data_IF_774572518421
#
_entry.id   IF_774572518421
#
_cell.length_a   1.000
_cell.length_b   1.000
_cell.length_c   1.000
_cell.angle_alpha   90.00
_cell.angle_beta   90.00
_cell.angle_gamma   90.00
#
_symmetry.space_group_name_H-M   'P 1'
#
loop_
_entity.id
_entity.type
_entity.pdbx_description
1 polymer ?
#
# COMPACT_ATOMS: atom_id res chain seq x y z
N UNK A 1 51.45 80.43 27.91
CA UNK A 1 50.66 79.00 28.76
C UNK A 1 51.32 77.87 28.39
N UNK A 2 51.88 77.45 29.41
CA UNK A 2 53.05 76.14 29.47
C UNK A 2 52.09 74.64 29.07
N UNK A 3 52.63 74.04 27.89
CA UNK A 3 52.30 72.84 27.50
C UNK A 3 52.94 72.18 28.49
N UNK A 4 52.61 70.93 29.62
CA UNK A 4 53.05 69.94 30.17
C UNK A 4 52.66 68.77 29.19
N UNK A 5 53.87 68.80 28.55
CA UNK A 5 54.36 66.95 27.52
C UNK A 5 54.40 66.10 28.62
N UNK A 6 53.13 65.28 29.07
CA UNK A 6 53.76 63.98 29.70
C UNK A 6 53.63 63.32 29.07
N UNK A 7 55.38 62.30 28.82
CA UNK A 7 55.88 61.65 28.14
C UNK A 7 55.61 60.33 28.91
N UNK A 8 54.12 59.31 28.72
CA UNK A 8 53.94 57.93 29.21
C UNK A 8 54.82 56.87 28.33
N UNK A 9 55.81 56.65 28.64
CA UNK A 9 56.72 55.68 28.08
C UNK A 9 55.90 54.23 28.58
N UNK A 10 54.87 53.87 28.00
CA UNK A 10 54.15 52.73 27.50
C UNK A 10 55.54 51.20 27.39
N UNK A 11 55.56 50.79 28.59
CA UNK A 11 56.35 49.70 28.80
C UNK A 11 55.51 48.18 27.95
N UNK A 12 55.65 47.90 26.75
CA UNK A 12 54.92 46.69 26.65
C UNK A 12 55.82 45.35 27.05
N UNK A 13 55.20 44.61 27.94
CA UNK A 13 55.64 44.02 28.62
C UNK A 13 54.73 42.16 27.88
N UNK A 14 55.67 42.06 26.48
CA UNK A 14 55.14 41.21 25.71
C UNK A 14 54.42 39.58 26.49
N UNK A 15 55.01 39.21 27.87
CA UNK A 15 55.03 38.32 28.54
C UNK A 15 53.74 38.15 29.09
N UNK A 16 53.14 39.15 29.28
CA UNK A 16 51.91 39.55 30.03
C UNK A 16 50.58 39.57 28.95
N UNK A 17 50.84 39.84 27.60
CA UNK A 17 50.13 39.64 26.66
C UNK A 17 49.87 38.03 26.01
N UNK A 18 51.04 37.19 26.32
CA UNK A 18 50.79 35.76 26.07
C UNK A 18 49.97 35.54 27.17
N UNK A 19 50.19 35.54 28.33
CA UNK A 19 49.61 35.10 29.56
C UNK A 19 48.30 35.84 29.68
N UNK A 20 47.58 36.16 29.52
CA UNK A 20 46.47 37.02 29.30
C UNK A 20 45.54 36.41 27.93
N UNK A 21 45.98 36.26 26.65
CA UNK A 21 45.42 36.02 25.74
C UNK A 21 45.43 34.05 26.07
N UNK A 22 45.81 33.53 26.73
CA UNK A 22 46.03 32.17 27.69
C UNK A 22 44.56 32.36 28.55
N UNK A 23 44.51 32.90 29.24
CA UNK A 23 43.43 32.66 30.31
C UNK A 23 42.00 33.78 29.22
N UNK A 24 42.02 34.25 28.44
CA UNK A 24 41.04 34.69 27.29
C UNK A 24 40.28 33.24 26.63
N UNK A 25 41.38 33.00 26.23
CA UNK A 25 41.42 31.64 25.64
C UNK A 25 40.64 30.36 26.26
N UNK A 26 41.19 30.29 27.73
CA UNK A 26 40.64 29.00 28.75
C UNK A 26 39.39 29.75 28.93
N UNK A 27 38.47 31.24 29.11
CA UNK A 27 36.94 31.46 29.55
C UNK A 27 36.41 31.05 27.77
N UNK A 28 36.78 31.56 27.09
CA UNK A 28 36.12 31.16 25.62
C UNK A 28 35.57 29.55 25.84
N UNK A 29 36.62 29.13 25.92
CA UNK A 29 36.52 27.28 25.81
C UNK A 29 35.21 26.89 26.99
N UNK A 30 35.35 27.24 28.01
CA UNK A 30 34.93 27.44 29.00
C UNK A 30 33.54 27.80 28.78
N UNK A 31 33.26 28.98 28.18
CA UNK A 31 31.62 29.62 27.94
C UNK A 31 31.44 28.53 26.45
N UNK A 32 32.05 28.50 25.52
CA UNK A 32 31.37 27.22 24.10
C UNK A 32 31.03 26.12 24.82
N UNK A 33 32.03 25.56 25.93
CA UNK A 33 31.22 24.22 26.43
C UNK A 33 29.96 24.45 27.66
N UNK A 34 29.85 25.15 27.89
CA UNK A 34 28.82 25.21 29.12
C UNK A 34 27.60 25.53 27.98
N UNK A 35 27.57 26.92 27.03
CA UNK A 35 26.81 26.75 25.89
C UNK A 35 26.09 25.53 25.37
N UNK A 36 27.13 24.82 24.93
CA UNK A 36 26.52 23.56 24.68
C UNK A 36 26.00 22.25 25.66
N UNK A 37 26.22 22.70 26.32
CA UNK A 37 25.66 21.65 27.64
C UNK A 37 23.95 22.20 27.34
N UNK A 38 24.32 23.45 28.10
CA UNK A 38 22.59 23.84 27.69
C UNK A 38 21.82 23.67 27.05
N UNK A 39 22.55 23.91 25.32
CA UNK A 39 21.84 23.53 24.12
C UNK A 39 21.41 21.82 24.28
N UNK A 40 22.36 20.97 24.35
CA UNK A 40 22.01 19.45 24.79
C UNK A 40 21.08 19.14 25.63
N UNK A 41 21.08 19.65 26.95
CA UNK A 41 19.83 19.76 28.11
C UNK A 41 18.28 20.04 27.46
N UNK A 42 18.88 21.21 27.08
CA UNK A 42 17.01 22.05 26.14
C UNK A 42 16.68 20.76 24.77
N UNK A 43 17.90 20.67 24.03
CA UNK A 43 17.42 19.78 22.91
C UNK A 43 17.07 18.18 23.27
N UNK A 44 17.94 18.01 24.60
CA UNK A 44 17.15 16.79 24.99
C UNK A 44 16.03 16.37 25.03
N UNK A 45 14.63 17.40 25.04
CA UNK A 45 13.72 17.46 25.16
C UNK A 45 12.94 18.40 24.25
N UNK A 46 13.45 18.16 22.67
CA UNK A 46 12.83 18.97 21.78
C UNK A 46 12.56 17.37 20.55
N UNK A 47 11.73 16.94 20.71
CA UNK A 47 11.49 16.12 19.46
C UNK A 47 12.11 16.34 18.20
N UNK A 48 12.77 16.32 17.84
CA UNK A 48 13.48 16.51 16.56
C UNK A 48 12.54 17.08 15.73
N UNK A 49 12.66 18.72 15.32
CA UNK A 49 11.54 19.20 14.23
C UNK A 49 11.74 18.35 13.32
N UNK A 50 10.50 17.91 12.63
CA UNK A 50 10.57 17.38 11.78
C UNK A 50 9.93 15.60 11.68
N UNK A 51 10.07 15.00 12.63
CA UNK A 51 9.53 13.76 13.60
C UNK A 51 8.30 13.47 13.42
N UNK A 52 7.31 14.43 13.50
CA UNK A 52 5.76 14.23 13.97
C UNK A 52 5.33 14.57 12.25
N UNK A 53 5.79 15.04 11.44
CA UNK A 53 5.37 15.59 9.97
C UNK A 53 5.90 14.33 9.05
N UNK A 54 7.12 13.49 9.39
CA UNK A 54 7.93 12.44 9.01
C UNK A 54 6.78 11.20 9.70
N UNK A 55 6.28 11.25 10.46
CA UNK A 55 5.11 10.33 11.21
C UNK A 55 3.83 9.94 10.61
N UNK A 56 3.49 11.39 10.14
CA UNK A 56 1.88 11.58 9.41
C UNK A 56 2.20 10.94 8.22
N UNK A 57 3.43 11.44 7.23
CA UNK A 57 3.67 11.31 6.15
C UNK A 57 3.66 9.49 5.78
N UNK A 58 4.33 8.95 7.19
CA UNK A 58 4.93 7.17 6.74
C UNK A 58 3.29 7.07 7.06
N UNK A 59 2.26 7.62 7.85
CA UNK A 59 1.20 6.55 7.91
C UNK A 59 0.57 6.59 7.05
N UNK A 60 0.31 8.29 6.41
CA UNK A 60 -0.16 8.06 4.86
C UNK A 60 -0.17 7.15 3.92
N UNK A 61 0.97 6.98 3.61
CA UNK A 61 1.56 6.26 2.44
C UNK A 61 1.53 4.57 3.06
N UNK A 62 1.38 4.36 4.40
CA UNK A 62 0.99 3.09 4.79
C UNK A 62 -0.05 2.86 4.49
N UNK A 63 -1.08 3.39 5.00
CA UNK A 63 -2.73 4.15 4.65
C UNK A 63 -2.81 3.65 3.13
N UNK A 64 -1.84 4.73 2.40
CA UNK A 64 -2.29 4.10 0.80
C UNK A 64 -2.50 2.81 -0.05
N UNK A 65 -1.14 2.31 0.71
CA UNK A 65 -0.45 0.94 0.35
C UNK A 65 -1.65 -0.09 0.87
N UNK A 66 -2.06 -0.10 1.82
CA UNK A 66 -3.04 -0.91 2.39
C UNK A 66 -3.84 -0.79 1.42
N UNK A 67 -4.63 0.33 1.26
CA UNK A 67 -5.86 0.62 0.10
C UNK A 67 -5.47 -0.19 -0.93
N UNK A 68 -4.64 0.05 -1.71
CA UNK A 68 -3.90 -0.08 -2.92
C UNK A 68 -4.11 -1.87 -3.14
N UNK A 69 -3.62 -2.90 -1.69
CA UNK A 69 -3.82 -4.08 -1.58
C UNK A 69 -4.90 -4.71 -1.11
N UNK A 70 -5.96 -4.04 -0.66
CA UNK A 70 -7.22 -4.24 -0.58
C UNK A 70 -8.18 -4.41 -1.82
N UNK A 71 -7.83 -3.32 -2.81
CA UNK A 71 -8.30 -3.14 -4.24
C UNK A 71 -7.37 -4.66 -5.33
N UNK A 72 -6.35 -4.54 -5.07
CA UNK A 72 -5.84 -5.47 -5.79
C UNK A 72 -6.28 -6.90 -5.88
N UNK A 73 -6.35 -6.94 -4.01
CA UNK A 73 -6.92 -8.44 -3.52
C UNK A 73 -8.18 -8.46 -3.95
N UNK A 74 -9.17 -7.45 -4.07
CA UNK A 74 -10.49 -7.97 -4.37
C UNK A 74 -10.86 -8.14 -5.80
N UNK A 75 -9.89 -7.54 -6.50
CA UNK A 75 -10.00 -7.50 -7.96
C UNK A 75 -9.84 -9.02 -8.14
N UNK A 76 -8.91 -9.77 -7.46
CA UNK A 76 -8.22 -11.27 -7.59
C UNK A 76 -9.12 -11.92 -7.65
N UNK A 77 -9.91 -11.48 -6.30
CA UNK A 77 -10.96 -12.11 -5.59
C UNK A 77 -11.94 -12.59 -6.63
N UNK A 78 -12.42 -11.08 -7.14
CA UNK A 78 -13.48 -11.16 -7.95
C UNK A 78 -13.57 -12.44 -9.37
N UNK A 79 -12.12 -12.26 -10.07
CA UNK A 79 -11.62 -12.84 -11.36
C UNK A 79 -11.43 -14.48 -10.77
N UNK A 80 -11.09 -15.11 -9.67
CA UNK A 80 -10.87 -16.31 -9.53
C UNK A 80 -12.34 -17.05 -9.22
N UNK A 81 -13.34 -15.82 -8.56
CA UNK A 81 -14.76 -16.25 -8.06
C UNK A 81 -15.85 -16.53 -9.27
N UNK A 82 -15.68 -15.60 -10.00
CA UNK A 82 -15.97 -15.86 -11.85
C UNK A 82 -15.16 -17.02 -12.34
N UNK A 83 -14.05 -17.34 -12.18
CA UNK A 83 -13.13 -18.87 -12.67
C UNK A 83 -13.68 -19.93 -12.14
N UNK A 84 -14.31 -19.73 -10.81
CA UNK A 84 -14.70 -21.16 -10.17
C UNK A 84 -15.73 -21.06 -10.26
N UNK A 85 -16.69 -20.08 -10.27
CA UNK A 85 -18.10 -20.62 -10.42
C UNK A 85 -18.58 -20.87 -12.37
N UNK A 86 -17.25 -20.21 -13.24
CA UNK A 86 -17.59 -20.86 -14.75
C UNK A 86 -16.82 -22.71 -14.57
N UNK A 87 -15.92 -22.54 -13.92
CA UNK A 87 -15.50 -24.27 -14.18
C UNK A 87 -16.70 -25.05 -13.59
N UNK A 88 -17.21 -24.59 -12.93
CA UNK A 88 -18.66 -25.87 -11.87
C UNK A 88 -19.76 -25.46 -12.81
N UNK A 89 -19.58 -25.01 -13.91
CA UNK A 89 -21.02 -24.58 -14.91
C UNK A 89 -21.82 -23.68 -14.43
N UNK A 90 -21.05 -22.26 -14.05
CA UNK A 90 -22.00 -21.10 -13.97
C UNK A 90 -22.43 -20.78 -12.54
N UNK A 91 -22.75 -21.81 -11.75
CA UNK A 91 -23.12 -22.19 -10.88
C UNK A 91 -23.01 -22.83 -9.25
N UNK A 92 -23.01 -22.52 -8.27
CA UNK A 92 -22.75 -23.60 -7.20
C UNK A 92 -23.31 -25.25 -7.15
N UNK A 93 -24.76 -24.89 -7.21
CA UNK A 93 -25.85 -25.93 -7.18
C UNK A 93 -27.12 -25.86 -8.52
N UNK A 94 -27.08 -26.80 -8.99
CA UNK A 94 -28.04 -27.40 -9.78
C UNK A 94 -29.14 -28.06 -9.34
N UNK A 95 -30.18 -27.97 -10.33
CA UNK A 95 -31.39 -29.22 -10.13
C UNK A 95 -31.74 -29.58 -10.93
N UNK A 96 -30.78 -29.89 -12.52
CA UNK A 96 -30.09 -30.54 -13.18
C UNK A 96 -29.18 -31.86 -12.70
N UNK A 97 -28.69 -31.65 -11.65
CA UNK A 97 -27.57 -32.31 -11.33
C UNK A 97 -26.21 -31.97 -12.30
N UNK A 98 -25.21 -32.67 -11.46
CA UNK A 98 -23.79 -32.41 -11.87
C UNK A 98 -23.16 -33.65 -12.79
N UNK A 99 -21.97 -33.62 -13.77
CA UNK A 99 -20.91 -34.83 -13.82
C UNK A 99 -19.55 -34.17 -13.80
N UNK A 100 -18.55 -34.55 -13.04
CA UNK A 100 -17.47 -34.87 -12.92
C UNK A 100 -17.48 -33.08 -11.66
N UNK A 101 -18.13 -32.64 -11.22
CA UNK A 101 -18.07 -31.51 -10.16
C UNK A 101 -18.70 -30.03 -11.14
N UNK A 102 -19.12 -30.22 -13.07
CA UNK A 102 -19.53 -29.32 -13.33
C UNK A 102 -20.98 -29.27 -13.39
N UNK A 103 -21.77 -28.53 -12.78
CA UNK A 103 -23.26 -28.50 -12.61
C UNK A 103 -23.95 -28.54 -14.25
N UNK A 104 -25.31 -28.75 -14.39
CA UNK A 104 -25.41 -28.74 -15.81
C UNK A 104 -26.67 -27.69 -15.41
N UNK A 105 -27.26 -27.19 -16.67
CA UNK A 105 -28.46 -26.29 -16.89
C UNK A 105 -29.27 -26.73 -17.63
N UNK A 106 -29.53 -27.94 -18.67
CA UNK A 106 -30.24 -28.98 -19.01
C UNK A 106 -30.29 -30.24 -18.86
N UNK A 107 -31.84 -30.97 -18.40
CA UNK A 107 -31.79 -32.17 -18.53
C UNK A 107 -32.81 -32.69 -18.78
N UNK A 108 -33.43 -33.34 -19.46
CA UNK A 108 -34.26 -34.19 -19.70
C UNK A 108 -35.31 -33.49 -20.20
N UNK A 109 -35.25 -32.53 -21.01
CA UNK A 109 -36.26 -31.43 -21.76
C UNK A 109 -36.32 -29.95 -20.59
N UNK A 110 -35.65 -30.23 -19.56
CA UNK A 110 -35.96 -29.00 -18.91
C UNK A 110 -34.90 -28.20 -18.70
N UNK A 111 -35.00 -26.77 -18.62
CA UNK A 111 -33.60 -26.26 -18.49
C UNK A 111 -33.93 -25.54 -16.71
N UNK A 112 -32.66 -25.56 -15.75
CA UNK A 112 -32.48 -25.80 -14.65
C UNK A 112 -31.30 -24.32 -14.42
N UNK A 113 -31.82 -23.43 -15.12
CA UNK A 113 -31.07 -22.19 -14.49
C UNK A 113 -31.08 -21.71 -13.73
N UNK A 114 -29.91 -21.98 -12.84
CA UNK A 114 -30.15 -20.90 -11.56
C UNK A 114 -30.74 -19.14 -11.55
N UNK A 115 -31.68 -19.51 -10.15
CA UNK A 115 -32.80 -18.24 -9.93
C UNK A 115 -31.87 -17.15 -9.27
N UNK A 116 -30.39 -17.91 -8.34
CA UNK A 116 -30.31 -16.79 -7.49
C UNK A 116 -28.35 -17.15 -7.85
N UNK A 117 -28.13 -17.24 -8.87
CA UNK A 117 -26.68 -16.86 -9.40
C UNK A 117 -25.92 -15.56 -8.79
N UNK A 118 -26.00 -14.74 -8.46
CA UNK A 118 -25.57 -13.38 -7.76
C UNK A 118 -25.36 -14.12 -6.40
N UNK A 119 -26.21 -14.60 -5.97
CA UNK A 119 -25.87 -15.02 -4.21
C UNK A 119 -25.24 -16.28 -4.32
N UNK A 120 -25.06 -17.21 -4.97
CA UNK A 120 -23.63 -17.90 -5.57
C UNK A 120 -22.22 -17.47 -5.97
N UNK A 121 -22.51 -16.16 -6.56
CA UNK A 121 -21.50 -15.25 -7.04
C UNK A 121 -21.06 -14.69 -5.46
N UNK A 122 -21.99 -13.95 -4.78
CA UNK A 122 -21.30 -13.82 -3.15
C UNK A 122 -20.48 -14.47 -2.35
N UNK A 123 -21.14 -15.63 -2.53
CA UNK A 123 -20.32 -16.95 -1.65
C UNK A 123 -19.26 -17.30 -1.60
N UNK A 124 -18.70 -17.36 -3.17
CA UNK A 124 -17.72 -17.64 -3.64
C UNK A 124 -16.92 -16.60 -3.48
N UNK A 125 -16.80 -15.23 -3.67
CA UNK A 125 -16.28 -13.86 -3.84
C UNK A 125 -15.71 -14.18 -2.10
N UNK A 126 -16.89 -14.02 -1.45
CA UNK A 126 -16.11 -14.17 -0.22
C UNK A 126 -15.72 -15.27 0.44
N UNK A 127 -15.16 -16.38 0.25
CA UNK A 127 -14.67 -17.24 0.24
C UNK A 127 -13.42 -16.89 -0.26
N UNK A 128 -13.27 -16.36 -1.61
CA UNK A 128 -11.71 -15.99 -2.38
C UNK A 128 -11.09 -14.91 -1.33
N UNK A 129 -11.79 -13.46 -1.60
CA UNK A 129 -11.79 -12.87 -0.61
C UNK A 129 -10.86 -12.82 0.89
N UNK A 130 -11.51 -14.19 1.38
CA UNK A 130 -10.44 -14.59 2.58
C UNK A 130 -9.17 -15.40 2.33
N UNK A 131 -9.12 -15.85 0.96
CA UNK A 131 -7.90 -17.00 0.49
C UNK A 131 -6.96 -15.52 0.07
N UNK A 132 -7.06 -14.38 -0.06
CA UNK A 132 -6.56 -13.67 -1.18
C UNK A 132 -4.77 -13.46 -0.48
N UNK A 133 -3.91 -14.11 -1.59
CA UNK A 133 -2.71 -13.67 -1.00
C UNK A 133 -1.95 -12.64 -1.10
N UNK A 134 -2.37 -11.60 -1.03
CA UNK A 134 -1.83 -10.72 -1.07
C UNK A 134 -2.25 -9.88 0.22
N UNK A 135 -2.98 -10.67 1.02
CA UNK A 135 -3.69 -9.86 2.12
C UNK A 135 -2.80 -10.94 3.03
N UNK A 136 -2.40 -11.91 3.14
CA UNK A 136 -1.29 -12.63 4.07
C UNK A 136 0.13 -12.59 3.86
N UNK A 137 0.31 -11.93 2.80
CA UNK A 137 1.86 -11.50 2.38
C UNK A 137 1.85 -10.28 3.04
N UNK A 138 1.15 -9.59 3.03
CA UNK A 138 1.07 -8.06 3.51
C UNK A 138 1.14 -7.89 5.42
N UNK A 139 0.91 -9.39 6.05
CA UNK A 139 0.96 -9.06 7.48
C UNK A 139 -0.44 -8.29 7.89
N UNK A 140 -0.96 -8.12 6.73
CA UNK A 140 -2.73 -7.45 7.39
C UNK A 140 -3.73 -8.45 7.48
N UNK A 141 -4.02 -8.42 8.74
CA UNK A 141 -5.59 -9.04 9.01
C UNK A 141 -6.77 -8.60 8.60
N UNK A 142 -6.97 -8.90 7.51
CA UNK A 142 -8.42 -8.08 6.95
C UNK A 142 -9.88 -9.02 7.27
N UNK A 143 -10.42 -8.65 8.07
CA UNK A 143 -11.80 -9.15 8.57
C UNK A 143 -12.79 -9.65 7.29
N UNK A 144 -12.85 -10.49 7.22
CA UNK A 144 -13.59 -11.28 5.88
C UNK A 144 -15.14 -11.23 6.13
N UNK A 145 -15.63 -10.92 7.73
CA UNK A 145 -16.99 -10.54 7.60
C UNK A 145 -17.40 -8.97 7.24
N UNK A 146 -16.00 -8.51 7.03
CA UNK A 146 -16.53 -6.75 7.47
C UNK A 146 -16.91 -6.15 5.60
N UNK A 147 -17.13 -6.78 4.91
CA UNK A 147 -17.61 -6.47 3.76
C UNK A 147 -19.25 -6.46 3.48
N UNK A 148 -19.80 -5.88 3.07
CA UNK A 148 -21.18 -6.23 2.14
C UNK A 148 -20.80 -6.18 0.60
N UNK A 149 -21.23 -7.19 -0.12
CA UNK A 149 -21.12 -7.64 -1.74
C UNK A 149 -22.04 -6.64 -1.99
N UNK A 150 -22.17 -5.76 -3.05
CA UNK A 150 -23.24 -5.51 -3.96
C UNK A 150 -22.91 -5.51 -5.38
N UNK A 151 -23.63 -6.55 -6.04
CA UNK A 151 -23.20 -6.58 -7.57
C UNK A 151 -24.23 -5.94 -8.18
N UNK A 152 -23.68 -4.79 -9.61
CA UNK A 152 -24.47 -3.75 -10.26
C UNK A 152 -23.85 -4.35 -11.52
N UNK A 153 -24.54 -4.05 -12.54
CA UNK A 153 -24.67 -4.71 -14.18
C UNK A 153 -23.36 -4.73 -14.54
N UNK A 154 -22.55 -3.96 -14.52
CA UNK A 154 -20.75 -3.35 -14.63
C UNK A 154 -19.71 -3.52 -13.71
N UNK A 155 -20.34 -3.50 -11.97
CA UNK A 155 -19.34 -2.95 -11.24
C UNK A 155 -19.65 -4.38 -10.28
N UNK A 156 -19.11 -4.58 -9.56
CA UNK A 156 -18.30 -5.38 -7.89
C UNK A 156 -18.52 -4.34 -7.05
N UNK A 157 -19.44 -4.06 -6.62
CA UNK A 157 -19.06 -3.15 -5.25
C UNK A 157 -18.60 -3.97 -3.30
N UNK A 158 -17.30 -3.78 -2.92
CA UNK A 158 -17.48 -3.94 -1.64
C UNK A 158 -17.40 -2.97 -0.35
N UNK A 159 -18.37 -3.31 0.24
CA UNK A 159 -18.83 -1.92 1.29
C UNK A 159 -17.86 -2.19 2.46
N UNK A 160 -16.61 -1.87 3.48
CA UNK A 160 -16.80 -2.22 4.79
C UNK A 160 -17.49 -1.62 5.36
N UNK A 161 -17.93 -2.26 6.55
CA UNK A 161 -19.12 -2.62 7.74
C UNK A 161 -18.34 -1.91 8.95
N UNK A 162 -17.21 -2.37 8.77
CA UNK A 162 -16.30 -1.39 10.35
C UNK A 162 -15.38 -1.28 10.01
N UNK A 163 -14.83 0.18 10.06
CA UNK A 163 -13.08 0.50 10.19
C UNK A 163 -12.27 -0.79 10.38
N UNK A 164 -10.97 -0.33 9.76
CA UNK A 164 -9.84 -1.83 9.58
C UNK A 164 -8.57 -1.10 10.77
N UNK A 165 -8.30 -1.50 11.56
CA UNK A 165 -7.55 -0.91 12.57
C UNK A 165 -5.90 -1.58 12.31
N UNK A 166 -4.73 -1.19 11.53
CA UNK A 166 -3.64 -1.43 11.74
C UNK A 166 -2.69 -1.40 12.48
N UNK A 167 -2.32 -2.53 13.40
CA UNK A 167 -1.35 -2.63 14.31
C UNK A 167 -1.32 -1.45 15.37
N UNK A 168 -2.25 -1.12 16.45
CA UNK A 168 -3.04 -0.06 16.99
C UNK A 168 -3.30 0.77 16.42
N UNK A 169 -2.82 1.52 15.57
CA UNK A 169 -2.71 2.71 14.56
C UNK A 169 -4.29 2.31 14.14
N UNK A 170 -5.56 3.32 15.06
CA UNK A 170 -6.43 3.77 14.26
C UNK A 170 -6.62 4.38 12.87
N UNK A 171 -6.27 3.80 11.81
CA UNK A 171 -5.99 4.67 10.25
C UNK A 171 -7.46 4.36 9.76
N UNK A 172 -8.41 5.58 10.41
CA UNK A 172 -9.68 5.24 9.94
C UNK A 172 -9.48 5.82 8.53
N UNK A 173 -10.04 4.56 7.82
CA UNK A 173 -10.26 5.05 6.18
C UNK A 173 -11.32 3.99 5.97
N UNK A 174 -12.73 4.23 5.69
CA UNK A 174 -13.44 3.62 5.34
C UNK A 174 -13.30 2.69 3.55
N UNK A 175 -12.61 1.36 4.02
CA UNK A 175 -12.44 0.37 2.77
C UNK A 175 -13.36 0.45 1.73
N UNK A 176 -13.51 0.89 0.62
CA UNK A 176 -14.46 0.56 -0.42
C UNK A 176 -13.72 0.35 -1.53
N UNK A 177 -14.01 -0.87 -1.73
CA UNK A 177 -13.56 -1.21 -3.29
C UNK A 177 -14.61 -1.28 -4.37
N UNK A 178 -13.75 -1.17 -5.45
CA UNK A 178 -15.07 -1.04 -6.67
C UNK A 178 -14.62 -1.81 -7.68
N UNK A 179 -14.42 -2.68 -8.08
CA UNK A 179 -14.31 -3.77 -9.63
C UNK A 179 -15.40 -3.51 -11.19
N UNK A 180 -14.75 -3.04 -12.08
CA UNK A 180 -15.48 -2.89 -13.17
C UNK A 180 -14.97 -3.96 -14.23
N UNK A 181 -15.88 -4.66 -14.54
CA UNK A 181 -16.14 -6.06 -15.09
C UNK A 181 -16.05 -6.15 -16.31
N UNK A 182 -16.38 -4.76 -17.31
CA UNK A 182 -16.41 -3.98 -18.69
C UNK A 182 -14.61 -4.28 -18.92
N UNK A 183 -13.93 -3.72 -18.48
CA UNK A 183 -12.60 -3.26 -18.71
C UNK A 183 -11.59 -5.12 -18.52
N UNK A 184 -12.08 -5.94 -18.82
CA UNK A 184 -11.95 -7.51 -18.82
C UNK A 184 -12.33 -7.97 -20.50
N UNK A 185 -13.51 -7.57 -20.76
CA UNK A 185 -13.70 -7.92 -22.29
C UNK A 185 -12.21 -7.09 -23.28
N UNK A 186 -12.59 -5.46 -23.00
CA UNK A 186 -11.19 -4.74 -23.43
C UNK A 186 -9.91 -5.84 -23.90
N UNK A 187 -9.39 -6.27 -22.27
CA UNK A 187 -8.08 -6.30 -22.50
C UNK A 187 -8.24 -7.76 -23.54
N UNK A 188 -9.11 -8.66 -22.92
CA UNK A 188 -8.86 -9.91 -23.92
C UNK A 188 -8.89 -9.77 -25.47
N UNK A 189 -9.76 -8.60 -26.22
CA UNK A 189 -9.97 -8.27 -27.69
C UNK A 189 -8.69 -7.71 -28.09
N UNK A 190 -7.87 -6.89 -26.63
CA UNK A 190 -6.70 -6.87 -27.37
C UNK A 190 -5.25 -7.66 -27.50
N UNK A 191 -5.73 -8.56 -26.89
CA UNK A 191 -4.85 -9.71 -26.61
C UNK A 191 -5.37 -10.87 -27.77
N UNK A 192 -6.01 -10.78 -28.45
CA UNK A 192 -6.83 -11.67 -29.81
C UNK A 192 -6.20 -10.67 -30.66
N UNK A 193 -6.01 -9.41 -30.54
CA UNK A 193 -5.76 -8.87 -31.46
C UNK A 193 -4.06 -9.03 -31.94
N UNK A 194 -3.48 -9.06 -30.40
CA UNK A 194 -2.04 -9.25 -30.84
C UNK A 194 -1.51 -10.70 -31.63
N UNK A 195 -2.54 -11.89 -30.83
CA UNK A 195 -2.16 -12.72 -31.67
C UNK A 195 -2.50 -13.62 -32.87
N UNK A 196 -3.46 -12.62 -33.11
CA UNK A 196 -3.67 -12.86 -34.52
C UNK A 196 -3.17 -12.04 -35.68
N UNK A 197 -1.48 -11.63 -34.96
CA UNK A 197 -0.67 -10.65 -36.06
C UNK A 197 0.74 -11.24 -35.76
N UNK A 198 1.24 -12.64 -35.22
CA UNK A 198 2.34 -13.27 -35.47
C UNK A 198 2.08 -13.98 -36.10
N UNK A 199 2.44 -14.42 -37.45
CA UNK A 199 2.69 -15.10 -38.47
C UNK A 199 3.44 -16.72 -37.90
N UNK A 200 2.20 -17.61 -37.94
CA UNK A 200 2.66 -19.11 -37.34
C UNK A 200 3.81 -19.54 -38.32
N UNK A 201 5.07 -19.17 -38.94
CA UNK A 201 5.85 -19.59 -39.79
C UNK A 201 6.87 -20.69 -38.56
N UNK A 202 6.47 -21.90 -38.78
CA UNK A 202 7.29 -22.61 -38.76
C UNK A 202 6.52 -24.05 -39.50
N UNK A 203 6.86 -24.91 -40.70
CA UNK A 203 8.11 -25.25 -40.77
C UNK A 203 7.55 -26.69 -41.30
N UNK A 204 6.61 -26.98 -42.11
CA UNK A 204 6.98 -28.71 -42.39
C UNK A 204 7.49 -28.46 -44.17
N UNK A 205 8.47 -28.90 -44.59
CA UNK A 205 9.55 -29.10 -45.27
C UNK A 205 9.15 -30.10 -45.28
N UNK A 206 8.85 -31.11 -46.54
CA UNK A 206 8.67 -32.18 -47.71
C UNK A 206 9.30 -32.40 -47.54
N UNK A 207 10.61 -33.82 -47.23
CA UNK A 207 10.94 -34.23 -47.69
C UNK A 207 10.15 -35.77 -48.21
N UNK A 208 10.79 -35.53 -49.80
CA UNK A 208 11.02 -36.64 -50.89
C UNK A 208 12.16 -37.21 -50.48
N UNK A 209 12.39 -38.51 -50.65
CA UNK A 209 12.52 -39.89 -51.33
C UNK A 209 12.11 -40.75 -50.82
#
# INVERSE_FOLDING_TARGET
>A
MKKIKTNTKIWKNKKAAHVFMLILLGITIIAFASLIGILNIKLGHVKPLGEAPITIFKAVHEGEDILNYVDEGAKHAVRQAEFDLAMQGGVLTSGCGNLNGINYWYKDGKLCMPKQYKEDFKQILSQNLNVGYYIKTSGLDIPTNNYEIKILPNKVLGLAKKEIVIDGTRVEVPTTFSYNVESTNAAIEKDKLEQTKTPSSNLITENKE
#
